data_IF_535164810277
#
_entry.id   IF_535164810277
#
_cell.length_a   1.000
_cell.length_b   1.000
_cell.length_c   1.000
_cell.angle_alpha   90.00
_cell.angle_beta   90.00
_cell.angle_gamma   90.00
#
_symmetry.space_group_name_H-M   'P 1'
#
loop_
_entity.id
_entity.type
_entity.pdbx_description
1 polymer ?
#
# COMPACT_ATOMS: atom_id res chain seq x y z
N UNK A 1 19.35 28.17 -8.59
CA UNK A 1 19.42 26.49 -8.22
C UNK A 1 17.86 26.40 -8.22
N UNK A 2 17.54 25.27 -8.94
CA UNK A 2 16.72 24.69 -8.82
C UNK A 2 16.30 24.04 -7.41
N UNK A 3 15.14 24.25 -7.24
CA UNK A 3 14.44 23.76 -5.73
C UNK A 3 14.87 22.09 -6.00
N UNK A 4 15.31 21.83 -4.69
CA UNK A 4 15.12 20.25 -4.01
C UNK A 4 14.03 19.94 -3.60
N UNK A 5 12.82 19.54 -4.14
CA UNK A 5 12.17 18.91 -3.75
C UNK A 5 12.37 17.77 -3.29
N UNK A 6 12.71 17.94 -1.48
CA UNK A 6 13.21 16.98 -0.90
C UNK A 6 12.12 15.70 -0.26
N UNK A 7 11.46 15.18 -1.35
CA UNK A 7 10.54 13.95 -0.43
C UNK A 7 10.66 13.60 0.93
N UNK A 8 10.11 13.58 2.17
CA UNK A 8 10.66 12.77 2.90
C UNK A 8 10.55 10.93 2.42
N UNK A 9 11.19 10.24 2.07
CA UNK A 9 10.73 9.02 1.61
C UNK A 9 10.99 8.24 2.81
N UNK A 10 11.56 8.23 3.78
CA UNK A 10 11.74 7.85 5.17
C UNK A 10 9.82 7.91 5.89
N UNK A 11 9.14 9.11 5.89
CA UNK A 11 7.63 8.83 6.55
C UNK A 11 7.24 8.28 5.49
N UNK A 12 7.18 8.39 4.27
CA UNK A 12 6.60 7.57 3.08
C UNK A 12 6.24 5.99 3.59
N UNK A 13 7.78 5.87 3.15
CA UNK A 13 7.42 3.99 3.66
C UNK A 13 6.90 3.71 4.98
N UNK A 14 7.44 4.88 6.01
CA UNK A 14 6.52 4.37 7.45
C UNK A 14 4.86 4.08 7.40
N UNK A 15 4.76 5.24 6.37
CA UNK A 15 2.83 5.27 6.10
C UNK A 15 2.76 3.64 5.35
N UNK A 16 3.15 3.58 4.34
CA UNK A 16 2.97 2.45 3.91
C UNK A 16 3.24 1.08 3.96
N UNK A 17 4.14 0.58 5.65
CA UNK A 17 4.24 -0.78 6.55
C UNK A 17 2.59 -0.20 7.68
N UNK A 18 2.64 1.16 7.56
CA UNK A 18 1.08 1.31 8.54
C UNK A 18 -0.32 0.79 7.64
N UNK A 19 0.15 1.18 6.30
CA UNK A 19 -1.18 0.29 5.67
C UNK A 19 -1.08 -0.87 5.59
N UNK A 20 0.65 -1.63 4.92
CA UNK A 20 0.31 -2.94 5.40
C UNK A 20 0.01 -3.98 6.43
N UNK A 21 -0.02 -3.13 7.58
CA UNK A 21 -0.46 -3.60 8.87
C UNK A 21 -1.71 -3.68 9.35
N UNK A 22 -2.00 -2.97 8.75
CA UNK A 22 -4.20 -2.49 8.43
C UNK A 22 -4.84 -3.50 8.12
N UNK A 23 -4.12 -3.53 6.69
CA UNK A 23 -4.58 -4.98 5.96
C UNK A 23 -4.38 -6.06 6.03
N UNK A 24 -3.36 -6.08 6.95
CA UNK A 24 -3.38 -7.49 7.80
C UNK A 24 -4.38 -7.74 8.49
N UNK A 25 -4.80 -6.65 9.64
CA UNK A 25 -5.61 -6.39 10.80
C UNK A 25 -6.90 -6.87 9.86
N UNK A 26 -7.65 -6.16 9.20
CA UNK A 26 -8.45 -6.30 7.92
C UNK A 26 -8.77 -7.84 7.67
N UNK A 27 -7.91 -8.64 7.45
CA UNK A 27 -7.89 -10.00 6.54
C UNK A 27 -8.10 -10.84 8.30
N UNK A 28 -7.65 -10.50 9.17
CA UNK A 28 -7.66 -11.02 10.78
C UNK A 28 -9.29 -11.15 10.97
N UNK A 29 -9.45 -9.82 11.57
CA UNK A 29 -10.81 -9.47 11.39
C UNK A 29 -12.23 -10.29 10.83
N UNK A 30 -11.62 -10.18 9.15
CA UNK A 30 -13.01 -11.03 8.61
C UNK A 30 -12.15 -13.06 8.51
N UNK A 31 -11.42 -12.89 9.13
CA UNK A 31 -11.34 -14.44 9.66
C UNK A 31 -12.03 -15.04 10.69
N UNK A 32 -12.47 -13.63 11.75
CA UNK A 32 -12.75 -14.02 12.87
C UNK A 32 -11.90 -14.03 13.67
N UNK A 33 -10.62 -13.33 13.78
CA UNK A 33 -9.51 -13.23 15.09
C UNK A 33 -9.63 -11.95 15.10
N UNK A 34 -9.41 -11.74 16.58
CA UNK A 34 -8.95 -10.57 16.77
C UNK A 34 -7.36 -9.68 16.57
N UNK A 35 -7.24 -8.82 16.11
CA UNK A 35 -6.16 -8.69 15.54
C UNK A 35 -4.75 -8.47 17.02
N UNK A 36 -5.58 -7.78 18.28
CA UNK A 36 -5.22 -7.51 19.17
C UNK A 36 -4.45 -8.10 20.13
N UNK A 37 -5.16 -9.69 19.59
CA UNK A 37 -5.06 -11.09 20.96
C UNK A 37 -4.38 -12.11 20.54
N UNK A 38 -3.48 -12.31 20.51
CA UNK A 38 -2.66 -13.21 20.05
C UNK A 38 -3.05 -14.17 18.77
N UNK A 39 -3.42 -13.23 17.76
CA UNK A 39 -4.39 -14.05 16.50
C UNK A 39 -5.52 -15.27 16.74
N UNK A 40 -5.80 -15.13 17.93
CA UNK A 40 -6.92 -16.64 18.42
C UNK A 40 -7.67 -16.56 18.04
N UNK A 41 -8.43 -17.32 16.86
CA UNK A 41 -9.44 -16.93 16.05
C UNK A 41 -11.07 -17.50 17.12
N UNK A 42 -11.37 -16.89 17.41
CA UNK A 42 -12.67 -17.02 18.52
C UNK A 42 -13.99 -16.99 18.25
N UNK A 43 -13.75 -17.24 16.80
CA UNK A 43 -15.35 -18.26 16.33
C UNK A 43 -15.22 -18.19 14.51
N UNK A 44 -15.74 -19.41 14.17
CA UNK A 44 -16.02 -19.08 12.60
C UNK A 44 -17.02 -17.99 12.06
N UNK A 45 -16.40 -17.90 10.90
CA UNK A 45 -17.39 -16.92 10.21
C UNK A 45 -19.23 -16.94 10.69
N UNK A 46 -19.55 -15.60 10.82
CA UNK A 46 -21.35 -15.39 11.66
C UNK A 46 -22.07 -15.87 10.62
N UNK A 47 -21.95 -16.16 9.89
CA UNK A 47 -22.59 -16.81 8.33
C UNK A 47 -22.84 -18.04 8.60
N UNK A 48 -22.10 -19.10 9.43
CA UNK A 48 -21.98 -20.43 9.58
C UNK A 48 -23.19 -20.97 11.20
N UNK A 49 -23.60 -19.61 11.55
CA UNK A 49 -24.79 -20.03 12.49
C UNK A 49 -25.25 -20.94 12.64
N UNK A 50 -25.07 -21.80 13.65
CA UNK A 50 -26.55 -23.08 13.43
C UNK A 50 -27.69 -22.78 14.42
N UNK A 51 -28.85 -22.74 14.30
CA UNK A 51 -30.07 -22.74 15.08
C UNK A 51 -30.04 -24.35 16.45
N UNK A 52 -29.67 -24.32 17.27
CA UNK A 52 -30.00 -25.30 18.02
C UNK A 52 -31.22 -25.97 18.81
N UNK A 53 -32.05 -24.79 18.70
CA UNK A 53 -33.48 -25.47 18.76
C UNK A 53 -34.52 -25.35 18.04
N UNK A 54 -34.89 -26.58 17.30
CA UNK A 54 -35.98 -26.74 16.69
C UNK A 54 -35.58 -26.37 15.01
N UNK A 55 -34.20 -25.76 14.72
CA UNK A 55 -33.47 -25.87 13.20
C UNK A 55 -34.76 -24.35 13.04
N UNK A 56 -34.61 -24.78 11.50
CA UNK A 56 -35.53 -23.73 10.99
C UNK A 56 -36.53 -23.24 11.17
N UNK A 57 -37.25 -24.25 11.81
CA UNK A 57 -38.96 -24.70 12.71
C UNK A 57 -38.79 -23.62 13.08
N UNK A 58 -38.12 -22.90 14.41
CA UNK A 58 -37.92 -21.89 15.19
C UNK A 58 -37.66 -20.59 14.66
N UNK A 59 -38.81 -19.68 14.46
CA UNK A 59 -39.23 -18.41 13.85
C UNK A 59 -38.20 -17.51 13.64
N UNK A 60 -38.45 -17.19 15.36
CA UNK A 60 -38.07 -16.29 16.13
C UNK A 60 -36.07 -16.35 15.89
N UNK A 61 -35.64 -17.57 15.69
CA UNK A 61 -33.97 -18.13 15.74
C UNK A 61 -33.65 -18.23 14.56
N UNK A 62 -34.62 -18.69 13.61
CA UNK A 62 -34.41 -17.95 12.22
C UNK A 62 -34.57 -16.65 12.02
N UNK A 63 -35.34 -15.73 12.03
CA UNK A 63 -34.67 -14.58 11.70
C UNK A 63 -33.76 -14.18 12.34
N UNK A 64 -32.81 -13.77 13.64
CA UNK A 64 -32.13 -13.96 14.40
C UNK A 64 -30.85 -13.73 13.65
N UNK A 65 -30.89 -15.64 12.73
CA UNK A 65 -29.47 -15.80 12.12
C UNK A 65 -29.46 -15.02 10.58
N UNK A 66 -30.49 -14.32 10.36
CA UNK A 66 -31.20 -14.11 8.61
C UNK A 66 -30.23 -12.51 9.51
N UNK A 67 -30.72 -12.03 10.50
CA UNK A 67 -30.11 -10.17 10.54
C UNK A 67 -28.48 -10.78 11.01
N UNK A 68 -28.12 -11.53 11.50
CA UNK A 68 -26.85 -11.69 11.98
C UNK A 68 -26.28 -11.83 10.94
N UNK A 69 -26.21 -12.70 10.11
CA UNK A 69 -25.69 -12.81 8.47
C UNK A 69 -25.77 -11.52 7.69
N UNK A 70 -26.65 -10.89 7.80
CA UNK A 70 -26.94 -9.60 6.81
C UNK A 70 -25.54 -8.77 7.59
N UNK A 71 -25.75 -8.86 8.35
CA UNK A 71 -24.84 -7.87 9.50
C UNK A 71 -23.61 -7.99 9.28
N UNK A 72 -23.25 -9.69 9.09
CA UNK A 72 -21.92 -9.81 8.95
C UNK A 72 -21.18 -9.46 7.42
N UNK A 73 -22.22 -9.69 6.25
CA UNK A 73 -22.00 -9.49 5.08
C UNK A 73 -21.73 -8.09 4.96
N UNK A 74 -22.82 -7.26 5.50
CA UNK A 74 -22.71 -5.76 5.04
C UNK A 74 -20.80 -5.29 6.39
N UNK A 75 -20.64 -5.75 7.14
CA UNK A 75 -19.37 -5.79 7.80
C UNK A 75 -18.38 -6.23 6.96
N UNK A 76 -18.50 -7.40 6.11
CA UNK A 76 -17.74 -8.18 5.32
C UNK A 76 -16.99 -6.84 3.85
N UNK A 77 -18.09 -6.87 3.44
CA UNK A 77 -18.16 -5.49 2.47
C UNK A 77 -17.40 -4.05 2.85
N UNK A 78 -17.68 -3.85 3.82
CA UNK A 78 -16.98 -2.55 4.34
C UNK A 78 -15.42 -2.49 4.89
N UNK A 79 -15.45 -3.81 5.39
CA UNK A 79 -13.75 -4.42 5.33
C UNK A 79 -12.73 -4.52 4.13
N UNK A 80 -13.59 -5.49 3.11
CA UNK A 80 -13.08 -4.85 1.89
C UNK A 80 -13.00 -3.98 1.23
N UNK A 81 -13.95 -2.83 1.23
CA UNK A 81 -13.81 -0.87 0.85
C UNK A 81 -12.65 -0.84 1.43
N UNK A 82 -12.28 -0.62 2.56
CA UNK A 82 -11.45 -0.43 3.13
C UNK A 82 -10.18 -1.08 2.90
N UNK A 83 -9.92 -2.61 2.79
CA UNK A 83 -8.69 -2.80 1.75
C UNK A 83 -7.89 -2.77 1.09
N UNK A 84 -9.58 -2.23 -0.27
CA UNK A 84 -9.34 -1.81 -1.70
C UNK A 84 -8.68 -0.31 -1.72
N UNK A 85 -9.04 0.61 -0.41
CA UNK A 85 -8.59 1.86 -0.66
C UNK A 85 -7.08 2.09 0.16
N UNK A 86 -6.43 1.54 1.25
CA UNK A 86 -5.09 0.64 1.38
C UNK A 86 -4.98 0.54 0.26
N UNK A 87 -5.31 -0.37 -0.56
CA UNK A 87 -4.02 -0.70 -1.43
C UNK A 87 -4.17 0.01 -2.43
N UNK A 88 -4.63 1.27 -2.83
CA UNK A 88 -4.62 2.11 -3.51
C UNK A 88 -3.94 3.57 -3.21
N UNK A 89 -4.02 3.85 -1.80
CA UNK A 89 -3.07 4.67 -1.46
C UNK A 89 -1.55 3.81 -1.30
N UNK A 90 -1.28 2.94 -1.13
CA UNK A 90 -0.32 1.98 -0.64
C UNK A 90 0.48 1.94 -2.29
N UNK A 91 -0.18 1.71 -3.85
CA UNK A 91 0.21 1.92 -4.80
C UNK A 91 1.23 3.31 -5.07
N UNK A 92 -0.19 4.44 -4.80
CA UNK A 92 0.50 6.16 -5.14
C UNK A 92 1.41 6.09 -4.03
N UNK A 93 1.52 5.66 -3.01
CA UNK A 93 2.61 6.50 -2.42
C UNK A 93 3.99 5.69 -3.02
N UNK A 94 4.08 4.47 -3.18
CA UNK A 94 5.07 3.79 -4.73
C UNK A 94 5.33 4.53 -5.83
N UNK A 95 4.25 5.06 -6.27
CA UNK A 95 4.14 6.12 -7.38
C UNK A 95 5.10 7.41 -7.03
N UNK A 96 4.48 7.82 -5.96
CA UNK A 96 5.42 9.02 -5.79
C UNK A 96 7.06 8.76 -5.36
N UNK A 97 7.38 7.96 -4.97
CA UNK A 97 8.47 7.17 -4.44
C UNK A 97 9.33 6.83 -5.70
N UNK A 98 9.03 6.22 -7.03
CA UNK A 98 9.34 6.06 -8.33
C UNK A 98 9.47 7.32 -8.74
N UNK A 99 8.60 8.31 -8.86
CA UNK A 99 8.80 9.40 -9.48
C UNK A 99 10.11 10.46 -8.93
N UNK A 100 9.89 10.32 -7.59
CA UNK A 100 11.43 11.19 -6.86
C UNK A 100 12.35 10.57 -7.01
N UNK A 101 12.49 9.29 -7.29
CA UNK A 101 13.89 9.00 -7.23
C UNK A 101 14.32 9.23 -8.98
N UNK A 102 13.39 8.94 -9.96
CA UNK A 102 13.80 9.33 -11.41
C UNK A 102 13.82 10.75 -11.24
N UNK A 103 13.15 11.54 -10.59
CA UNK A 103 13.50 13.33 -10.53
C UNK A 103 15.27 13.54 -9.94
N UNK A 104 15.67 12.42 -8.88
CA UNK A 104 16.61 12.87 -8.36
C UNK A 104 17.78 12.42 -9.20
N UNK A 105 17.60 11.50 -9.87
CA UNK A 105 18.56 11.07 -11.45
C UNK A 105 19.06 11.76 -11.97
N UNK A 106 17.27 12.05 -12.95
CA UNK A 106 17.65 13.31 -14.20
C UNK A 106 18.36 14.32 -13.42
N UNK A 107 18.45 15.25 -12.25
CA UNK A 107 18.64 16.37 -11.84
C UNK A 107 20.42 16.25 -11.51
N UNK A 108 20.57 14.77 -11.15
CA UNK A 108 22.15 14.23 -10.70
C UNK A 108 22.56 14.35 -11.89
N UNK A 109 22.18 14.05 -13.05
CA UNK A 109 22.71 13.79 -14.37
C UNK A 109 22.81 15.07 -15.16
N UNK A 110 22.04 16.25 -15.11
CA UNK A 110 22.47 17.52 -15.29
C UNK A 110 23.35 17.95 -14.98
N UNK A 111 23.45 17.65 -13.30
CA UNK A 111 24.49 18.83 -12.55
C UNK A 111 25.44 18.05 -13.35
N UNK A 112 25.61 16.73 -12.83
CA UNK A 112 27.34 16.23 -13.73
C UNK A 112 27.24 16.75 -15.09
N UNK A 113 26.42 16.62 -15.82
CA UNK A 113 26.89 17.40 -17.45
C UNK A 113 27.21 19.41 -17.22
N UNK A 114 26.48 19.57 -16.32
CA UNK A 114 26.80 21.24 -16.31
C UNK A 114 28.36 21.00 -15.56
N UNK A 115 28.81 19.91 -14.68
CA UNK A 115 30.03 20.12 -14.16
C UNK A 115 30.96 20.36 -15.62
N UNK A 116 30.78 19.33 -16.31
CA UNK A 116 31.59 18.59 -17.94
C UNK A 116 31.86 20.06 -18.42
N UNK A 117 30.65 21.13 -18.50
CA UNK A 117 31.17 22.33 -19.15
C UNK A 117 31.23 23.70 -18.74
N UNK A 118 31.44 23.60 -17.16
CA UNK A 118 32.19 24.42 -16.37
C UNK A 118 33.09 24.24 -15.52
N UNK A 119 33.67 23.19 -15.37
CA UNK A 119 34.80 22.73 -15.20
C UNK A 119 36.45 22.67 -15.56
N UNK A 120 37.14 23.00 -16.36
CA UNK A 120 38.24 22.88 -16.70
C UNK A 120 38.85 21.82 -17.20
N UNK A 121 39.11 21.84 -18.75
CA UNK A 121 39.65 20.66 -19.37
C UNK A 121 39.40 21.00 -20.73
N UNK A 122 41.07 21.08 -20.91
CA UNK A 122 41.66 21.92 -22.49
C UNK A 122 41.22 21.20 -23.20
N UNK A 123 40.82 21.82 -24.91
CA UNK A 123 40.16 20.53 -25.65
C UNK A 123 40.90 19.00 -25.84
N UNK A 124 40.60 18.41 -25.82
CA UNK A 124 41.46 17.05 -26.76
C UNK A 124 42.13 17.72 -27.87
N UNK A 125 43.48 17.79 -28.03
CA UNK A 125 44.56 18.19 -29.11
C UNK A 125 44.42 17.33 -30.29
N UNK A 126 43.26 17.91 -31.21
CA UNK A 126 43.01 17.67 -32.71
C UNK A 126 44.15 17.29 -33.16
N UNK A 127 45.09 16.03 -32.73
CA UNK A 127 46.05 15.87 -33.86
C UNK A 127 45.79 15.70 -35.19
N UNK A 128 46.42 16.50 -36.16
CA UNK A 128 45.67 16.86 -37.68
C UNK A 128 45.71 15.40 -38.24
N UNK A 129 45.09 15.27 -39.46
CA UNK A 129 44.75 14.01 -39.88
C UNK A 129 45.81 14.08 -40.73
N UNK A 130 46.45 12.39 -41.30
CA UNK A 130 47.85 12.30 -41.76
C UNK A 130 47.66 13.02 -43.77
N UNK A 131 48.26 13.93 -43.93
CA UNK A 131 48.58 14.25 -45.39
C UNK A 131 49.16 13.71 -46.10
N UNK A 132 47.94 12.29 -47.07
CA UNK A 132 48.46 11.89 -48.27
C UNK A 132 48.27 12.69 -49.33
#
# INVERSE_FOLDING_TARGET
MPGKIKIDDGFIKEVQATLKQLRAQITDVKSGVDPNDGKRARGGHLTNLTIAAGGDKFAEGANLKSKISSLATAADQKLSGFDQKFSGYDQGLSHIIASSDATEDANSSYASFGGYLTGSGAPPSLSPPPTH
#
